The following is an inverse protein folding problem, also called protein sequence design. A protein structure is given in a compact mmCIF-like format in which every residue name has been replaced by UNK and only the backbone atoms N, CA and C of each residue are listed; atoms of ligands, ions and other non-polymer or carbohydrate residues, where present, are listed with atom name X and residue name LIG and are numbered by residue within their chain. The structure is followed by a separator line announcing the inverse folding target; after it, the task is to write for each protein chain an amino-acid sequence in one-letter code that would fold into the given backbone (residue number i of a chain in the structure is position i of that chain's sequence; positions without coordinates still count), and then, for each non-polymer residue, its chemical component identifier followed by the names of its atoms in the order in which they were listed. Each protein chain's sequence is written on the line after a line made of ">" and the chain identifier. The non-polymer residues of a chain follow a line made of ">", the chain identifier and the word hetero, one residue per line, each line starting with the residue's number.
data_IF_299264659157
#
_entry.id   IF_299264659157
#
_cell.length_a   1.000
_cell.length_b   1.000
_cell.length_c   1.000
_cell.angle_alpha   90.00
_cell.angle_beta   90.00
_cell.angle_gamma   90.00
#
_symmetry.space_group_name_H-M   'P 1'
#
loop_
_entity.id
_entity.type
_entity.pdbx_description
1 polymer ?
#
# COMPACT_ATOMS: atom_id res chain seq x y z
N UNK A 1 9.88 -24.50 -4.90
CA UNK A 1 9.29 -23.42 -3.62
C UNK A 1 8.30 -22.82 -3.63
N UNK A 2 7.82 -23.11 -2.33
CA UNK A 2 6.36 -22.71 -2.06
C UNK A 2 6.01 -21.60 -1.82
N UNK A 3 5.11 -20.59 -2.75
CA UNK A 3 5.28 -18.99 -2.49
C UNK A 3 4.70 -18.84 -1.44
N UNK A 4 5.12 -18.07 -0.63
CA UNK A 4 4.48 -17.40 0.57
C UNK A 4 4.01 -16.11 0.69
N UNK A 5 2.73 -15.68 1.11
CA UNK A 5 2.60 -14.17 1.85
C UNK A 5 3.76 -13.57 2.00
N UNK A 6 3.99 -12.40 1.36
CA UNK A 6 5.14 -11.30 1.21
C UNK A 6 5.31 -10.67 2.75
N UNK A 7 6.59 -10.85 3.80
CA UNK A 7 6.34 -10.26 5.21
C UNK A 7 6.90 -8.85 4.76
N UNK A 8 5.93 -8.13 4.96
CA UNK A 8 6.31 -6.42 5.04
C UNK A 8 7.09 -6.19 6.01
N UNK A 9 7.93 -5.10 6.04
CA UNK A 9 8.35 -3.87 7.22
C UNK A 9 8.45 -2.77 7.14
N UNK A 10 7.93 -1.95 6.10
CA UNK A 10 7.86 -0.80 5.66
C UNK A 10 7.16 -0.01 7.52
N UNK A 11 6.59 -0.42 7.87
CA UNK A 11 5.76 0.15 9.80
C UNK A 11 7.12 0.23 11.00
N UNK A 12 8.21 -0.88 10.05
CA UNK A 12 9.10 -1.40 11.09
C UNK A 12 10.45 -0.68 11.68
N UNK A 13 10.68 0.63 10.71
CA UNK A 13 11.73 1.39 10.35
C UNK A 13 12.57 0.60 9.94
N UNK A 14 12.47 -0.22 8.89
CA UNK A 14 13.16 -0.91 8.20
C UNK A 14 13.49 -0.38 6.81
N UNK A 15 14.39 -0.18 5.89
CA UNK A 15 14.91 0.82 4.54
C UNK A 15 15.72 -0.15 4.09
N UNK A 16 16.22 -1.34 4.62
CA UNK A 16 17.10 -2.09 4.08
C UNK A 16 16.92 -3.82 4.81
N UNK A 17 17.14 -4.34 4.12
CA UNK A 17 17.13 -5.31 4.09
C UNK A 17 17.28 -6.50 3.13
N UNK A 18 18.03 -7.62 3.27
CA UNK A 18 18.53 -8.46 2.50
C UNK A 18 16.96 -9.88 2.74
N UNK A 19 16.13 -10.16 1.14
CA UNK A 19 15.95 -11.39 1.71
C UNK A 19 15.03 -12.38 0.29
N UNK A 20 15.42 -13.24 0.00
CA UNK A 20 15.37 -14.28 -1.03
C UNK A 20 14.10 -14.33 -1.82
N UNK A 21 14.60 -13.48 -3.53
CA UNK A 21 13.42 -14.05 -4.29
C UNK A 21 12.67 -14.95 -4.74
N UNK A 22 11.43 -15.25 -4.07
CA UNK A 22 10.28 -16.45 -3.97
C UNK A 22 9.85 -16.74 -5.75
N UNK A 23 9.71 -15.18 -6.58
CA UNK A 23 8.93 -15.67 -8.13
C UNK A 23 9.43 -14.53 -8.45
N UNK A 24 9.81 -14.67 -10.00
CA UNK A 24 10.16 -13.97 -10.97
C UNK A 24 10.11 -14.15 -12.01
N UNK A 25 9.15 -12.86 -12.42
CA UNK A 25 8.35 -13.21 -13.79
C UNK A 25 8.34 -11.95 -14.60
N UNK A 26 8.73 -12.33 -16.18
CA UNK A 26 9.34 -11.17 -16.96
C UNK A 26 7.84 -11.00 -17.87
N UNK A 27 7.89 -10.13 -18.36
CA UNK A 27 7.00 -8.97 -18.98
C UNK A 27 7.65 -8.94 -20.37
N UNK A 28 7.13 -8.31 -21.62
CA UNK A 28 8.30 -7.68 -22.47
C UNK A 28 8.88 -6.56 -22.12
N UNK A 29 8.38 -5.68 -21.29
CA UNK A 29 8.61 -4.75 -20.67
C UNK A 29 9.59 -4.21 -19.07
N UNK A 30 9.04 -4.88 -18.19
CA UNK A 30 9.06 -5.36 -16.94
C UNK A 30 9.46 -6.37 -16.29
N UNK A 31 10.20 -6.53 -15.12
CA UNK A 31 10.33 -8.08 -14.64
C UNK A 31 9.92 -7.75 -13.09
N UNK A 32 8.54 -8.26 -12.75
CA UNK A 32 7.98 -8.56 -11.22
C UNK A 32 8.82 -9.80 -10.64
N UNK A 33 8.98 -8.96 -9.43
CA UNK A 33 10.16 -9.56 -8.52
C UNK A 33 9.59 -9.81 -7.19
N UNK A 34 9.49 -10.69 -6.70
CA UNK A 34 8.80 -10.87 -5.04
C UNK A 34 9.62 -11.47 -4.03
N UNK A 35 9.73 -11.09 -3.32
CA UNK A 35 10.88 -11.24 -1.84
C UNK A 35 9.95 -12.04 -0.92
N UNK A 36 10.32 -13.15 -0.19
CA UNK A 36 10.10 -13.12 1.36
C UNK A 36 9.66 -11.86 2.15
N UNK A 37 10.50 -11.09 2.19
CA UNK A 37 10.49 -9.71 3.09
C UNK A 37 10.85 -8.26 2.10
N UNK A 38 9.73 -7.44 2.68
CA UNK A 38 10.16 -6.63 1.98
C UNK A 38 10.15 -5.14 2.92
N UNK A 39 10.89 -4.23 2.66
CA UNK A 39 10.82 -2.68 3.49
C UNK A 39 9.87 -1.85 2.42
N UNK A 40 9.29 -2.62 1.56
CA UNK A 40 8.84 -1.15 0.55
C UNK A 40 6.67 -1.47 0.63
N UNK A 41 6.48 0.03 0.71
CA UNK A 41 5.11 -0.10 0.96
C UNK A 41 4.75 -0.04 -0.59
N UNK A 42 3.93 -1.29 -1.03
CA UNK A 42 3.09 -1.36 -2.44
C UNK A 42 1.71 -0.66 -2.27
N UNK A 43 1.75 -0.20 -3.74
CA UNK A 43 0.30 0.53 -4.08
C UNK A 43 -0.77 -0.06 -3.58
N UNK A 44 -2.12 0.07 -2.90
CA UNK A 44 -3.11 -0.79 -2.75
C UNK A 44 -3.89 -0.92 -3.76
N UNK A 45 -4.36 -2.31 -4.81
CA UNK A 45 -5.00 -2.33 -5.80
C UNK A 45 -6.68 -1.98 -5.49
N UNK A 46 -6.99 -1.84 -4.23
CA UNK A 46 -8.48 -1.25 -3.88
C UNK A 46 -8.84 -0.18 -3.37
N UNK A 47 -7.29 0.78 -2.94
CA UNK A 47 -7.53 2.02 -2.77
C UNK A 47 -5.84 2.82 -2.34
N UNK A 48 -6.01 2.88 -3.50
CA UNK A 48 -4.48 3.84 -4.24
C UNK A 48 -4.40 4.88 -3.81
N UNK A 49 -4.62 5.20 -2.45
CA UNK A 49 -4.56 6.71 -1.91
C UNK A 49 -2.99 7.13 -1.33
N UNK A 50 -2.32 5.95 -1.19
CA UNK A 50 -0.73 6.18 -0.80
C UNK A 50 0.35 5.75 -1.97
N UNK A 51 1.15 6.12 -2.50
CA UNK A 51 1.95 5.90 -4.08
C UNK A 51 2.59 4.69 -3.32
N UNK A 52 3.80 4.10 -4.27
CA UNK A 52 4.43 3.10 -3.96
C UNK A 52 6.03 3.71 -3.72
N UNK A 53 6.29 3.36 -2.66
CA UNK A 53 7.43 3.89 -2.47
C UNK A 53 8.69 3.54 -2.97
N UNK A 54 10.12 4.30 -3.31
CA UNK A 54 10.89 3.85 -4.24
C UNK A 54 12.29 3.56 -3.65
N UNK A 55 12.93 3.22 -4.53
CA UNK A 55 14.10 2.67 -4.06
C UNK A 55 15.25 1.62 -5.07
N UNK A 56 16.25 0.64 -4.63
CA UNK A 56 16.50 -0.31 -5.34
C UNK A 56 16.51 -1.74 -5.21
N UNK A 57 16.57 -2.13 -5.97
CA UNK A 57 17.02 -4.35 -5.44
C UNK A 57 18.49 -4.33 -5.71
N UNK A 58 18.91 -4.96 -5.19
CA UNK A 58 20.73 -5.07 -5.58
C UNK A 58 20.82 -6.25 -5.86
N UNK A 59 20.76 -6.99 -6.76
CA UNK A 59 21.12 -8.83 -6.87
C UNK A 59 21.82 -9.13 -7.81
N UNK A 60 22.87 -10.23 -7.32
CA UNK A 60 24.27 -10.37 -7.63
C UNK A 60 25.20 -9.46 -7.85
N UNK A 61 25.04 -8.14 -7.21
CA UNK A 61 25.76 -7.58 -7.35
C UNK A 61 25.52 -6.18 -8.70
N UNK A 62 24.21 -6.48 -9.14
CA UNK A 62 23.62 -5.49 -10.27
C UNK A 62 22.53 -5.14 -9.61
N UNK A 63 22.34 -3.69 -9.61
CA UNK A 63 21.56 -2.55 -9.07
C UNK A 63 20.52 -2.57 -10.41
N UNK A 64 19.22 -2.39 -9.27
CA UNK A 64 18.06 -2.06 -10.49
C UNK A 64 16.95 -1.02 -9.51
N UNK A 65 16.96 -0.16 -10.43
CA UNK A 65 15.46 1.07 -9.67
C UNK A 65 14.49 0.07 -9.63
N UNK A 66 13.80 0.14 -8.61
CA UNK A 66 12.41 -0.33 -8.21
C UNK A 66 11.63 0.98 -9.00
N UNK A 67 11.09 0.64 -10.58
CA UNK A 67 10.46 1.98 -10.85
C UNK A 67 8.92 1.53 -10.70
N UNK A 68 7.87 0.46 -9.68
CA UNK A 68 6.95 0.86 -9.00
C UNK A 68 6.89 -0.22 -8.15
N UNK A 69 5.97 -0.36 -6.96
CA UNK A 69 5.42 -1.23 -5.80
C UNK A 69 4.09 -1.52 -6.03
N UNK A 70 3.76 -2.56 -6.50
CA UNK A 70 2.41 -3.13 -6.31
C UNK A 70 2.19 -4.37 -5.55
N UNK A 71 1.18 -4.20 -4.87
CA UNK A 71 -0.15 -5.38 -4.47
C UNK A 71 -0.05 -6.28 -5.67
N UNK A 72 0.34 -7.60 -5.59
CA UNK A 72 -0.39 -8.90 -5.98
C UNK A 72 -0.74 -9.93 -5.53
N UNK A 73 -1.39 -10.96 -5.95
CA UNK A 73 -1.93 -12.15 -5.72
C UNK A 73 -1.05 -13.66 -6.65
N UNK A 74 -0.69 -14.28 -6.17
CA UNK A 74 -0.85 -15.57 -6.72
C UNK A 74 -1.53 -17.06 -6.22
N UNK A 75 -1.93 -17.41 -7.45
CA UNK A 75 -2.78 -18.70 -7.05
C UNK A 75 -2.04 -19.86 -7.33
N UNK A 76 -1.63 -20.10 -6.13
CA UNK A 76 -1.15 -21.32 -5.33
C UNK A 76 -1.13 -22.54 -6.34
N UNK A 77 -2.10 -23.26 -7.03
CA UNK A 77 -2.65 -24.16 -7.96
C UNK A 77 -2.16 -24.14 -9.32
N UNK A 78 -1.74 -23.03 -9.65
CA UNK A 78 -1.18 -22.22 -10.85
C UNK A 78 0.20 -21.93 -10.73
N UNK A 79 0.48 -21.41 -9.78
CA UNK A 79 1.79 -20.65 -9.47
C UNK A 79 1.56 -19.54 -10.32
N UNK A 80 0.27 -19.09 -11.15
CA UNK A 80 0.34 -17.94 -11.64
C UNK A 80 0.62 -16.32 -10.75
N UNK A 81 1.21 -15.01 -11.35
CA UNK A 81 1.02 -13.90 -10.35
C UNK A 81 -0.04 -13.02 -11.20
N UNK A 82 -0.62 -12.54 -10.66
CA UNK A 82 -1.84 -11.03 -10.67
C UNK A 82 -1.39 -9.94 -10.22
N UNK A 83 -1.26 -8.88 -10.69
CA UNK A 83 -0.49 -7.87 -10.32
C UNK A 83 -1.79 -6.46 -10.48
N UNK A 84 -1.78 -5.83 -9.20
CA UNK A 84 -2.12 -4.31 -8.89
C UNK A 84 -3.88 -4.24 -9.12
N UNK A 85 -4.57 -4.11 -10.48
CA UNK A 85 -5.93 -3.97 -11.09
C UNK A 85 -6.42 -5.18 -11.65
N UNK A 86 -5.27 -6.36 -11.80
CA UNK A 86 -5.68 -7.55 -12.66
C UNK A 86 -5.66 -8.99 -11.32
N UNK A 87 -5.78 -8.28 -9.90
CA UNK A 87 -6.70 -9.35 -8.98
C UNK A 87 -7.46 -9.84 -8.86
N UNK A 88 -7.94 -10.96 -9.02
CA UNK A 88 -9.11 -11.40 -9.46
C UNK A 88 -9.96 -11.86 -8.02
N UNK A 89 -9.71 -12.14 -7.07
CA UNK A 89 -9.77 -12.63 -5.82
C UNK A 89 -9.79 -11.40 -4.18
N UNK A 90 -10.32 -11.49 -3.39
CA UNK A 90 -10.64 -10.82 -2.62
C UNK A 90 -9.07 -11.06 -1.19
N UNK A 91 -8.26 -10.37 -0.20
CA UNK A 91 -7.88 -10.71 0.98
C UNK A 91 -8.79 -11.96 1.81
N UNK A 92 -7.76 -13.03 1.59
CA UNK A 92 -7.43 -13.95 2.61
C UNK A 92 -8.27 -15.35 1.88
N UNK A 93 -8.42 -14.95 0.77
CA UNK A 93 -9.31 -16.42 -0.73
C UNK A 93 -8.25 -17.37 -0.19
N UNK A 94 -9.24 -18.52 0.19
CA UNK A 94 -7.80 -19.80 0.26
C UNK A 94 -7.58 -20.50 -1.22
N UNK A 95 -6.52 -20.66 -0.93
CA UNK A 95 -5.54 -21.06 -2.55
C UNK A 95 -4.71 -19.95 -2.93
N UNK A 96 -4.87 -19.23 -2.37
CA UNK A 96 -4.31 -17.67 -2.96
C UNK A 96 -3.55 -17.15 -1.64
N UNK A 97 -2.30 -16.40 -2.52
CA UNK A 97 -1.72 -15.44 -1.20
C UNK A 97 -0.71 -14.18 -2.07
N UNK A 98 -1.04 -13.51 -0.93
CA UNK A 98 -0.80 -11.62 -1.27
C UNK A 98 0.41 -11.20 -1.05
N UNK A 99 0.93 -10.98 -2.19
CA UNK A 99 2.28 -10.57 -2.41
C UNK A 99 2.77 -8.75 -2.53
N UNK A 100 4.01 -8.24 -2.37
CA UNK A 100 4.69 -7.55 -2.64
C UNK A 100 5.44 -7.58 -3.65
N UNK A 101 4.94 -7.14 -4.81
CA UNK A 101 5.22 -7.36 -6.44
C UNK A 101 6.66 -5.96 -6.77
N UNK A 102 7.91 -5.88 -7.05
CA UNK A 102 8.85 -5.08 -7.25
C UNK A 102 8.67 -5.16 -8.77
N UNK A 103 8.39 -4.08 -9.28
CA UNK A 103 8.67 -3.45 -10.26
C UNK A 103 9.94 -3.29 -11.04
N UNK A 104 10.94 -3.74 -11.73
CA UNK A 104 12.02 -3.51 -12.03
C UNK A 104 12.14 -3.10 -13.34
N UNK A 105 13.48 -2.35 -14.09
CA UNK A 105 13.55 -2.76 -15.57
C UNK A 105 13.72 -4.01 -16.10
N UNK A 106 13.07 -4.40 -17.56
CA UNK A 106 13.37 -5.78 -17.96
C UNK A 106 14.89 -6.59 -18.14
N UNK A 107 15.04 -7.67 -17.56
CA UNK A 107 16.40 -8.09 -17.37
C UNK A 107 16.40 -9.87 -17.41
N UNK A 108 17.09 -10.41 -17.36
CA UNK A 108 17.21 -11.70 -17.57
C UNK A 108 18.05 -12.41 -16.48
N UNK A 109 18.50 -11.72 -15.95
CA UNK A 109 19.28 -11.65 -14.54
C UNK A 109 19.26 -12.44 -13.32
N UNK A 110 18.03 -11.85 -13.16
CA UNK A 110 17.41 -12.34 -11.92
C UNK A 110 16.48 -13.71 -11.84
N UNK A 111 16.54 -14.64 -10.86
CA UNK A 111 16.23 -15.69 -10.84
C UNK A 111 15.98 -16.25 -9.49
N UNK A 112 14.83 -17.54 -9.19
CA UNK A 112 14.41 -17.34 -8.17
C UNK A 112 15.63 -18.22 -7.13
N UNK A 113 15.25 -17.69 -5.89
CA UNK A 113 16.40 -18.21 -4.64
C UNK A 113 17.61 -16.94 -4.72
N UNK A 114 18.02 -16.06 -5.78
CA UNK A 114 18.77 -15.09 -5.66
C UNK A 114 18.58 -14.66 -4.52
N UNK A 115 19.74 -13.73 -3.76
CA UNK A 115 19.84 -12.99 -2.59
C UNK A 115 19.04 -11.14 -3.34
N UNK A 116 18.22 -10.60 -2.44
CA UNK A 116 18.08 -9.74 -2.78
C UNK A 116 18.38 -8.50 -2.09
N UNK A 117 18.92 -7.78 -2.11
CA UNK A 117 19.09 -6.34 -1.28
C UNK A 117 18.52 -5.13 -1.82
N UNK A 118 17.11 -5.05 -0.78
CA UNK A 118 15.95 -4.20 -0.93
C UNK A 118 16.42 -2.51 -0.39
N UNK A 119 16.73 -1.70 -1.11
CA UNK A 119 17.08 -0.05 -0.27
C UNK A 119 15.52 0.90 -0.52
N UNK A 120 15.02 1.31 0.32
CA UNK A 120 14.08 2.27 0.03
C UNK A 120 14.63 3.37 0.07
N UNK A 121 14.32 4.57 -0.65
CA UNK A 121 14.41 5.49 -0.39
C UNK A 121 13.62 6.33 1.20
N UNK A 122 14.50 6.30 1.89
CA UNK A 122 14.04 6.68 3.29
C UNK A 122 13.35 8.07 3.11
N UNK A 123 14.07 9.16 2.58
CA UNK A 123 13.58 10.25 2.54
C UNK A 123 12.07 10.35 2.05
N UNK A 124 11.78 9.73 0.80
CA UNK A 124 10.88 10.09 0.00
C UNK A 124 9.67 9.46 1.08
N UNK A 125 9.93 7.78 1.67
CA UNK A 125 9.27 7.20 2.35
C UNK A 125 8.41 8.14 3.20
N UNK A 126 9.33 8.41 4.36
CA UNK A 126 9.35 9.82 5.63
C UNK A 126 8.61 10.78 5.01
N UNK A 127 8.74 11.51 3.79
CA UNK A 127 7.55 12.52 3.35
C UNK A 127 6.04 11.83 3.32
N UNK A 128 6.44 10.43 2.59
CA UNK A 128 4.40 10.28 2.59
C UNK A 128 3.88 9.98 3.96
N UNK A 129 4.85 9.55 4.71
CA UNK A 129 4.20 8.91 5.95
C UNK A 129 3.95 10.52 6.80
N UNK A 130 4.72 11.17 6.70
CA UNK A 130 4.57 12.57 7.01
C UNK A 130 2.93 13.34 6.73
N UNK A 131 2.54 13.20 5.32
CA UNK A 131 1.32 13.37 4.74
C UNK A 131 0.26 12.62 5.18
N UNK A 132 0.48 11.12 5.29
CA UNK A 132 -0.68 10.66 5.54
C UNK A 132 -0.66 10.93 7.37
N UNK A 133 0.19 10.19 7.55
CA UNK A 133 -0.22 10.97 9.63
C UNK A 133 -0.81 12.30 9.64
N UNK A 134 -0.45 13.07 9.34
CA UNK A 134 -1.18 14.56 9.26
C UNK A 134 -2.01 14.40 8.76
N UNK A 135 -2.93 13.59 8.06
CA UNK A 135 -4.35 13.56 7.26
C UNK A 135 -5.23 13.03 8.46
N UNK A 136 -4.37 11.37 8.81
CA UNK A 136 -5.01 10.83 10.44
C UNK A 136 -5.42 11.68 11.36
N UNK A 137 -4.47 12.97 11.87
CA UNK A 137 -4.75 13.76 13.01
C UNK A 137 -5.95 14.61 12.43
N UNK A 138 -6.16 15.46 11.04
CA UNK A 138 -6.63 16.06 10.14
C UNK A 138 -8.37 15.49 10.41
N UNK A 139 -8.79 14.34 9.73
CA UNK A 139 -10.03 14.20 10.18
C UNK A 139 -9.92 14.17 11.84
N UNK A 140 -9.46 13.43 12.68
CA UNK A 140 -9.61 13.21 13.96
C UNK A 140 -10.19 14.64 14.55
N UNK A 141 -9.12 15.43 14.06
CA UNK A 141 -9.77 17.19 14.33
C UNK A 141 -10.71 17.26 13.77
N UNK A 142 -11.24 17.04 12.75
CA UNK A 142 -12.61 17.42 11.93
C UNK A 142 -13.91 16.81 12.85
N UNK A 143 -13.57 15.79 13.16
CA UNK A 143 -14.62 15.07 13.91
C UNK A 143 -14.89 15.42 14.72
N UNK A 144 -13.89 16.03 15.84
CA UNK A 144 -13.88 16.31 17.00
C UNK A 144 -14.87 17.88 17.02
N UNK A 145 -14.34 18.65 15.83
CA UNK A 145 -15.01 19.81 16.22
C UNK A 145 -16.69 19.81 15.05
N UNK A 146 -17.14 19.14 14.42
CA UNK A 146 -18.22 19.01 14.14
C UNK A 146 -19.13 18.20 14.77
N UNK A 147 -18.40 17.16 16.41
CA UNK A 147 -19.39 16.80 16.80
C UNK A 147 -20.08 17.71 17.60
N UNK A 148 -19.60 18.57 17.99
CA UNK A 148 -19.96 20.12 18.84
C UNK A 148 -21.47 20.68 18.08
N UNK A 149 -21.42 21.13 17.12
CA UNK A 149 -22.69 21.62 16.15
C UNK A 149 -23.01 21.20 14.57
N UNK A 150 -22.40 19.75 14.55
CA UNK A 150 -23.27 19.90 13.02
C UNK A 150 -24.42 18.75 13.06
N UNK A 151 -24.19 18.13 13.90
CA UNK A 151 -24.92 16.42 14.39
C UNK A 151 -26.41 17.28 15.29
N UNK A 152 -27.34 16.44 14.39
CA UNK A 152 -28.53 16.95 14.89
C UNK A 152 -29.37 15.36 15.57
N UNK A 153 -28.69 14.61 15.18
CA UNK A 153 -29.37 13.08 14.97
C UNK A 153 -28.13 12.36 15.82
N UNK A 154 -27.97 11.05 16.46
CA UNK A 154 -27.13 10.41 16.42
C UNK A 154 -26.44 9.68 15.84
N UNK A 155 -25.37 9.34 15.18
CA UNK A 155 -24.80 8.63 14.02
C UNK A 155 -24.16 7.06 14.72
N UNK A 156 -24.05 6.08 13.82
CA UNK A 156 -23.83 4.98 14.15
C UNK A 156 -22.35 4.83 14.47
N UNK A 157 -21.53 5.38 13.28
CA UNK A 157 -20.04 5.36 13.20
C UNK A 157 -19.22 6.80 14.47
N UNK A 158 -18.48 6.20 15.31
CA UNK A 158 -17.96 6.91 15.87
C UNK A 158 -16.02 6.72 15.52
N UNK A 159 -15.45 7.71 15.43
CA UNK A 159 -14.33 7.87 15.95
C UNK A 159 -13.54 7.16 17.02
N UNK A 160 -12.12 6.48 16.86
CA UNK A 160 -11.61 5.84 18.01
C UNK A 160 -11.38 6.58 19.19
N UNK A 161 -11.75 8.39 19.66
CA UNK A 161 -12.26 9.33 20.63
C UNK A 161 -13.39 9.20 20.67
N UNK A 162 -14.61 8.45 20.47
CA UNK A 162 -16.14 8.41 20.56
C UNK A 162 -17.09 9.64 19.85
N UNK A 163 -15.99 10.15 19.11
CA UNK A 163 -17.14 11.46 18.56
C UNK A 163 -17.44 10.41 17.12
N UNK A 164 -18.84 11.41 16.37
CA UNK A 164 -18.69 10.87 15.36
C UNK A 164 -18.56 11.06 14.40
N UNK A 165 -18.37 9.97 13.38
CA UNK A 165 -17.17 9.81 12.26
C UNK A 165 -17.82 10.58 11.07
N UNK A 166 -17.84 11.46 10.84
CA UNK A 166 -17.99 12.64 9.82
C UNK A 166 -17.46 12.13 8.50
N UNK A 167 -15.52 11.91 8.53
CA UNK A 167 -14.84 11.19 7.66
C UNK A 167 -14.79 10.18 6.95
N UNK A 168 -15.37 8.85 7.72
CA UNK A 168 -16.13 7.95 6.98
C UNK A 168 -17.39 8.09 6.63
N UNK A 169 -17.88 9.11 6.91
CA UNK A 169 -19.33 9.35 6.25
C UNK A 169 -19.50 10.08 4.35
N UNK A 170 -18.02 11.07 4.38
CA UNK A 170 -18.06 11.99 3.86
C UNK A 170 -17.29 12.31 2.69
N UNK A 171 -15.72 10.90 3.33
CA UNK A 171 -14.82 11.42 2.29
C UNK A 171 -14.88 10.31 1.36
N UNK A 172 -14.56 10.98 0.27
CA UNK A 172 -14.52 10.45 -1.20
C UNK A 172 -13.48 10.03 -1.67
N UNK A 173 -12.59 10.34 -1.48
CA UNK A 173 -11.41 10.33 -1.70
C UNK A 173 -9.92 10.66 -0.92
N UNK A 174 -8.76 10.39 -0.75
CA UNK A 174 -7.83 10.26 0.18
C UNK A 174 -6.69 10.39 -0.99
N UNK A 175 -5.58 11.55 -0.72
CA UNK A 175 -4.48 11.18 -1.74
C UNK A 175 -3.10 11.63 -0.83
N UNK A 176 -2.38 10.88 -0.65
CA UNK A 176 -1.22 11.12 -0.02
C UNK A 176 0.00 11.80 -1.29
N UNK A 177 0.73 12.59 -1.22
CA UNK A 177 1.57 13.06 -1.69
C UNK A 177 2.51 13.59 -0.85
N UNK A 178 4.35 13.75 -1.03
CA UNK A 178 5.43 14.20 -0.03
C UNK A 178 4.85 15.42 1.12
N UNK A 179 5.05 15.22 1.65
CA UNK A 179 4.41 16.40 3.03
C UNK A 179 2.88 16.33 3.28
N UNK A 180 2.02 16.08 2.28
CA UNK A 180 0.82 16.69 2.14
C UNK A 180 0.06 15.18 1.98
N UNK A 181 -1.41 15.52 2.83
CA UNK A 181 -2.35 14.79 2.29
C UNK A 181 -3.73 15.30 1.75
N UNK A 182 -4.49 15.42 0.68
CA UNK A 182 -5.56 15.83 0.14
C UNK A 182 -6.74 14.88 0.02
N UNK A 183 -7.23 15.36 1.20
CA UNK A 183 -8.92 14.42 1.45
C UNK A 183 -9.95 15.49 0.77
N UNK A 184 -11.06 14.35 -0.21
CA UNK A 184 -12.29 15.09 -0.63
C UNK A 184 -13.27 14.72 -0.08
N UNK A 185 -14.38 15.67 0.35
CA UNK A 185 -15.56 15.18 1.05
C UNK A 185 -16.94 15.16 0.27
N UNK A 186 -17.61 14.75 0.48
CA UNK A 186 -18.78 15.15 -0.68
C UNK A 186 -20.18 15.26 0.46
N UNK A 187 -20.58 16.05 0.89
CA UNK A 187 -22.10 15.88 1.69
C UNK A 187 -23.15 15.39 1.23
N UNK A 188 -23.50 14.55 1.19
CA UNK A 188 -24.55 13.32 0.69
C UNK A 188 -25.71 13.90 1.59
N UNK A 189 -26.96 13.74 0.63
CA UNK A 189 -28.29 13.77 1.16
C UNK A 189 -28.51 13.50 2.75
N UNK A 190 -27.96 12.14 2.64
CA UNK A 190 -28.39 11.70 4.35
C UNK A 190 -27.56 12.40 5.16
N UNK A 191 -26.00 12.52 5.05
CA UNK A 191 -25.56 13.43 5.79
C UNK A 191 -26.20 14.53 6.24
N UNK A 192 -26.36 15.49 5.21
CA UNK A 192 -27.38 17.00 5.33
C UNK A 192 -28.63 16.65 6.10
N UNK A 193 -29.12 15.10 6.38
CA UNK A 193 -30.13 15.05 6.90
C UNK A 193 -30.28 15.04 8.10
N UNK A 194 -28.87 14.26 8.70
CA UNK A 194 -28.16 14.19 10.07
C UNK A 194 -27.82 15.57 10.52
N UNK A 195 -27.41 16.53 9.68
CA UNK A 195 -27.18 17.67 10.13
C UNK A 195 -26.74 19.02 9.03
#
# INVERSE_FOLDING_TARGET
>A
MTITATKTRFCHQTWQLEAPVQLSHSTEEVIYVVTEETPFHPVSHIWPDHPADKGTLTIKGMSFEVVDCQVGVVELASGKLFVGTEIPVKRDTEGWVFVVVHVLPRTEAIAVGDAALLEVDKEYQLSLSRGHSAGHIAYLALNKVLAQNYWRKDADRKDPHGNYDFNSYAQEASFVTPDKCLDTYRLGKTLRKRG
#
